data_IF_248237001104
#
_entry.id   IF_248237001104
#
_cell.length_a   1.000
_cell.length_b   1.000
_cell.length_c   1.000
_cell.angle_alpha   90.00
_cell.angle_beta   90.00
_cell.angle_gamma   90.00
#
_symmetry.space_group_name_H-M   'P 1'
#
loop_
_entity.id
_entity.type
_entity.pdbx_description
1 polymer ?
#
# COMPACT_ATOMS: atom_id res chain seq x y z
N UNK A 1 -6.12 -3.71 21.86
CA UNK A 1 -6.53 -3.65 21.09
C UNK A 1 -5.07 -3.28 19.37
N UNK A 2 -4.47 -4.08 18.69
CA UNK A 2 -3.74 -3.86 17.77
C UNK A 2 -3.75 -2.74 16.89
N UNK A 3 -2.78 -1.65 16.15
CA UNK A 3 -2.79 -0.88 15.49
C UNK A 3 -1.56 -1.11 14.62
N UNK A 4 -2.01 -0.85 13.26
CA UNK A 4 -1.19 -1.13 11.73
C UNK A 4 -0.78 0.12 11.17
N UNK A 5 0.03 -0.07 10.59
CA UNK A 5 -0.07 1.44 9.85
C UNK A 5 1.32 0.96 8.61
N UNK A 6 1.84 1.04 7.58
CA UNK A 6 2.75 0.83 6.33
C UNK A 6 3.47 2.64 6.73
N UNK A 7 2.71 3.30 6.71
CA UNK A 7 3.66 5.06 6.72
C UNK A 7 2.95 5.71 7.79
N UNK A 8 4.11 6.98 7.87
CA UNK A 8 3.69 7.56 8.91
C UNK A 8 3.97 9.27 8.38
N UNK A 9 4.01 10.34 9.58
CA UNK A 9 4.44 11.08 9.14
C UNK A 9 6.24 11.23 9.72
N UNK A 10 6.70 10.33 10.85
CA UNK A 10 7.93 10.53 11.09
C UNK A 10 9.05 9.50 10.41
N UNK A 11 8.20 8.00 9.33
CA UNK A 11 9.00 7.92 8.42
C UNK A 11 8.70 7.43 7.25
N UNK A 12 10.07 7.46 6.12
CA UNK A 12 9.66 7.87 4.87
C UNK A 12 8.24 7.68 4.10
N UNK A 13 7.29 7.33 3.49
CA UNK A 13 6.23 6.82 2.40
C UNK A 13 6.91 5.08 2.27
N UNK A 14 5.61 4.27 2.40
CA UNK A 14 6.25 3.19 2.35
C UNK A 14 6.87 3.02 0.59
N UNK A 15 6.01 3.54 -0.29
CA UNK A 15 6.57 3.24 -1.41
C UNK A 15 7.89 3.76 -1.77
N UNK A 16 8.55 4.57 -0.95
CA UNK A 16 10.04 4.89 -1.33
C UNK A 16 10.77 3.97 -0.18
N UNK A 17 10.38 3.61 0.81
CA UNK A 17 11.24 2.38 2.04
C UNK A 17 11.04 1.13 0.81
N UNK A 18 10.06 0.59 0.25
CA UNK A 18 10.38 -0.71 -0.47
C UNK A 18 11.10 -0.76 -1.98
N UNK A 19 11.70 0.57 -1.83
CA UNK A 19 12.65 0.82 -3.18
C UNK A 19 12.47 1.86 -4.10
N UNK A 20 11.50 2.37 -4.19
CA UNK A 20 10.53 3.55 -4.44
C UNK A 20 10.31 3.07 -6.27
N UNK A 21 10.05 3.94 -6.91
CA UNK A 21 9.48 3.60 -8.40
C UNK A 21 7.99 2.97 -8.27
N UNK A 22 7.64 2.19 -9.78
CA UNK A 22 6.89 1.59 -9.22
C UNK A 22 6.69 -0.07 -9.19
N UNK A 23 7.90 -0.69 -8.77
CA UNK A 23 8.06 -1.81 -7.80
C UNK A 23 7.96 -0.95 -6.57
N UNK A 24 8.37 -0.28 -5.59
CA UNK A 24 8.27 0.53 -4.56
C UNK A 24 6.62 0.37 -4.60
N UNK A 25 5.88 1.20 -5.58
CA UNK A 25 4.62 1.66 -5.47
C UNK A 25 3.68 -0.19 -5.05
N UNK A 26 4.05 -0.81 -6.19
CA UNK A 26 3.48 -2.69 -6.43
C UNK A 26 3.72 -2.71 -4.55
N UNK A 27 4.59 -2.74 -4.23
CA UNK A 27 4.79 -3.47 -2.84
C UNK A 27 4.64 -2.87 -1.98
N UNK A 28 4.36 -1.28 -1.58
CA UNK A 28 3.41 -0.68 -1.10
C UNK A 28 1.75 -1.28 -1.02
N UNK A 29 1.20 -1.36 -2.20
CA UNK A 29 -0.15 -1.90 -2.58
C UNK A 29 -0.48 -3.14 -1.82
N UNK A 30 0.81 -4.42 -2.63
CA UNK A 30 0.69 -5.91 -2.14
C UNK A 30 0.57 -6.03 -0.36
N UNK A 31 1.25 -5.03 0.59
CA UNK A 31 1.27 -4.79 1.56
C UNK A 31 0.19 -4.37 2.19
N UNK A 32 -0.77 -3.57 1.80
CA UNK A 32 -2.20 -2.94 2.13
C UNK A 32 -3.01 -3.75 2.02
N UNK A 33 -2.92 -4.87 1.45
CA UNK A 33 -4.04 -6.55 1.73
C UNK A 33 -3.60 -6.86 2.72
N UNK A 34 -2.15 -6.49 3.42
CA UNK A 34 -2.31 -7.08 4.50
C UNK A 34 -2.25 -6.40 5.98
N UNK A 35 -2.05 -5.00 5.77
CA UNK A 35 -2.60 -4.41 6.76
C UNK A 35 -4.00 -3.91 6.98
N UNK A 36 -4.61 -4.01 5.68
CA UNK A 36 -6.14 -3.70 6.36
C UNK A 36 -7.23 -5.14 6.24
N UNK A 37 -6.44 -6.39 6.43
CA UNK A 37 -7.00 -7.75 6.21
C UNK A 37 -6.79 -8.12 7.90
N UNK A 38 -5.68 -7.86 8.38
CA UNK A 38 -5.22 -8.85 9.93
C UNK A 38 -6.29 -7.76 10.62
N UNK A 39 -6.40 -8.55 12.00
CA UNK A 39 -7.18 -8.43 12.90
C UNK A 39 -6.61 -6.93 13.68
N UNK A 40 -6.86 -6.07 14.05
CA UNK A 40 -6.93 -4.69 14.56
C UNK A 40 -7.37 -3.68 13.88
N UNK A 41 -6.89 -2.33 14.44
CA UNK A 41 -7.03 -1.16 13.40
C UNK A 41 -6.10 -0.71 12.15
N UNK A 42 -6.19 -1.04 11.23
CA UNK A 42 -4.92 -0.17 10.21
C UNK A 42 -6.01 1.48 10.08
N UNK A 43 -4.53 1.76 9.96
CA UNK A 43 -4.13 3.41 10.04
C UNK A 43 -3.75 3.39 8.20
N UNK A 44 -4.38 4.56 7.93
CA UNK A 44 -3.58 4.68 6.38
C UNK A 44 -3.05 6.00 6.48
N UNK A 45 -2.56 6.49 6.42
CA UNK A 45 -1.06 7.72 6.10
C UNK A 45 -1.64 8.42 4.97
N UNK A 46 -1.87 10.08 4.94
CA UNK A 46 -2.14 10.50 3.57
C UNK A 46 -1.36 10.05 2.80
N UNK A 47 -1.91 10.08 1.36
CA UNK A 47 -1.04 9.52 0.18
C UNK A 47 -0.32 8.09 0.21
N UNK A 48 -0.98 7.45 1.54
CA UNK A 48 -0.16 5.57 1.17
C UNK A 48 -1.46 5.17 -0.29
N UNK A 49 -2.94 5.65 -0.52
CA UNK A 49 -3.71 5.60 -1.24
C UNK A 49 -3.38 6.58 -2.69
N UNK A 50 -2.58 6.96 -2.46
CA UNK A 50 -2.61 7.54 -4.28
C UNK A 50 -1.33 6.78 -4.54
N UNK A 51 -0.11 6.07 -3.61
CA UNK A 51 0.80 5.62 -3.79
C UNK A 51 2.31 6.65 -3.70
N UNK A 52 2.06 7.28 -3.29
CA UNK A 52 3.19 8.78 -3.16
C UNK A 52 4.30 8.20 -1.87
N UNK A 53 5.33 8.56 -3.39
CA UNK A 53 6.40 8.59 -2.83
C UNK A 53 7.00 9.86 -1.72
N UNK A 54 8.12 9.48 -1.16
CA UNK A 54 8.47 10.74 -0.33
C UNK A 54 9.23 11.74 -1.19
N UNK A 55 8.99 12.61 -0.67
CA UNK A 55 9.84 13.76 -1.63
C UNK A 55 11.39 14.07 -1.25
N UNK A 56 12.26 14.35 -2.49
CA UNK A 56 13.76 15.06 -1.97
C UNK A 56 13.39 16.72 -1.30
N UNK A 57 13.58 17.36 -0.29
CA UNK A 57 13.28 18.48 -0.04
C UNK A 57 14.45 19.43 0.43
N UNK A 58 15.04 20.35 -0.72
CA UNK A 58 16.10 20.70 -0.31
C UNK A 58 16.50 21.76 0.59
N UNK A 59 17.87 22.24 1.21
CA UNK A 59 17.90 22.22 2.57
C UNK A 59 17.60 23.76 2.55
N UNK A 60 16.93 24.84 1.75
CA UNK A 60 16.66 26.29 1.71
C UNK A 60 14.59 26.02 2.25
N UNK A 61 14.30 24.43 1.46
CA UNK A 61 12.63 24.42 1.95
C UNK A 61 12.67 23.75 3.19
N UNK A 62 13.59 22.85 3.69
CA UNK A 62 13.43 22.30 4.90
C UNK A 62 12.72 23.42 6.11
N UNK A 63 11.78 22.37 7.13
CA UNK A 63 11.14 23.07 8.06
C UNK A 63 11.14 21.90 9.14
N UNK A 64 11.37 20.92 9.30
CA UNK A 64 11.64 19.82 10.22
C UNK A 64 12.81 20.15 11.03
N UNK A 65 12.50 20.65 12.58
CA UNK A 65 13.77 21.03 13.19
C UNK A 65 14.98 19.52 13.42
N UNK A 66 14.13 18.34 12.86
CA UNK A 66 15.18 17.32 12.80
C UNK A 66 16.39 17.24 12.17
N UNK A 67 15.63 18.10 10.64
CA UNK A 67 17.09 18.17 9.45
C UNK A 67 17.63 19.21 10.04
N UNK A 68 17.07 20.59 10.75
CA UNK A 68 17.88 21.59 10.79
C UNK A 68 18.81 21.09 12.04
N UNK A 69 18.61 20.05 12.85
CA UNK A 69 19.86 19.97 14.01
C UNK A 69 20.93 18.57 13.27
N UNK A 70 20.91 17.93 12.48
CA UNK A 70 21.61 17.06 11.93
C UNK A 70 22.64 17.54 10.86
N UNK A 71 23.99 17.37 11.80
CA UNK A 71 24.42 17.58 11.40
C UNK A 71 25.70 17.06 10.02
N UNK A 72 24.50 15.82 9.84
CA UNK A 72 25.29 14.83 8.99
C UNK A 72 24.37 15.29 7.60
N UNK A 73 23.60 15.99 7.38
CA UNK A 73 22.79 16.65 6.46
C UNK A 73 21.58 15.72 5.91
N UNK A 74 20.91 14.76 6.81
CA UNK A 74 19.90 13.89 6.49
C UNK A 74 18.59 14.66 6.47
N UNK A 75 17.65 14.32 5.77
CA UNK A 75 16.38 15.26 4.73
C UNK A 75 15.63 15.48 6.06
N UNK A 76 15.55 15.05 7.61
CA UNK A 76 14.70 15.05 8.45
C UNK A 76 13.31 14.13 8.22
N UNK A 77 12.33 14.61 8.02
CA UNK A 77 10.87 13.89 8.15
C UNK A 77 10.08 14.85 6.98
N UNK A 78 10.05 15.71 6.44
CA UNK A 78 9.26 16.61 5.89
C UNK A 78 8.93 15.95 4.37
N UNK A 79 9.45 14.93 3.27
CA UNK A 79 9.92 14.17 2.63
C UNK A 79 8.64 13.66 2.58
N UNK A 80 8.06 13.30 3.60
CA UNK A 80 6.77 12.16 4.10
C UNK A 80 6.35 13.33 3.84
N UNK A 81 5.85 14.67 5.04
CA UNK A 81 5.07 15.40 4.75
C UNK A 81 4.26 16.28 3.94
N UNK A 82 5.28 16.12 2.41
CA UNK A 82 4.69 16.55 1.24
C UNK A 82 3.26 16.97 1.07
N UNK A 83 2.57 18.01 0.44
CA UNK A 83 1.53 18.18 -0.09
C UNK A 83 0.46 17.12 -0.84
N UNK A 84 -0.71 16.83 -0.66
CA UNK A 84 -1.24 16.16 -1.72
C UNK A 84 -1.55 16.52 -2.68
N UNK A 85 -1.24 15.63 -4.23
CA UNK A 85 -1.69 16.23 -5.04
C UNK A 85 -3.18 15.95 -5.52
N UNK A 86 -4.31 17.01 -5.48
CA UNK A 86 -5.66 16.99 -5.59
C UNK A 86 -6.03 16.53 -7.53
N UNK A 87 -5.43 17.99 -7.93
CA UNK A 87 -5.77 17.81 -9.71
C UNK A 87 -4.71 18.73 -10.10
N UNK A 88 -4.36 18.36 -11.76
CA UNK A 88 -3.65 19.29 -12.73
C UNK A 88 -3.59 20.47 -12.57
N UNK A 89 -2.88 21.18 -12.11
CA UNK A 89 -2.63 22.92 -11.89
C UNK A 89 -1.70 23.40 -10.82
N UNK A 90 -1.89 24.65 -10.76
CA UNK A 90 -0.81 25.27 -9.89
C UNK A 90 -1.14 24.67 -8.58
N UNK A 91 0.74 24.19 -7.81
CA UNK A 91 0.41 23.86 -6.84
C UNK A 91 -0.66 22.08 -6.47
N UNK A 92 -0.15 21.69 -7.81
CA UNK A 92 -1.56 20.41 -8.00
C UNK A 92 -2.96 20.48 -7.23
N UNK A 93 -3.36 21.41 -7.30
CA UNK A 93 -4.60 22.23 -6.77
C UNK A 93 -4.76 21.97 -5.12
N UNK A 94 -3.26 21.71 -4.47
CA UNK A 94 -3.37 22.09 -3.18
C UNK A 94 -3.58 23.21 -2.52
N UNK A 95 -3.27 24.54 -2.85
CA UNK A 95 -2.96 25.32 -2.31
C UNK A 95 -3.32 26.59 -3.17
N UNK A 96 -3.15 27.81 -2.96
CA UNK A 96 -3.53 29.12 -4.06
C UNK A 96 -2.37 29.56 -3.85
N UNK A 97 -1.93 29.51 -2.50
CA UNK A 97 -0.49 30.15 -2.50
C UNK A 97 0.58 29.26 -2.49
N UNK A 98 1.75 29.61 -1.57
CA UNK A 98 2.69 28.80 -2.12
C UNK A 98 2.37 27.79 -0.73
N UNK A 99 2.48 26.56 -0.71
CA UNK A 99 2.58 25.11 -0.29
C UNK A 99 3.91 25.78 1.36
N UNK A 100 3.83 25.14 2.60
CA UNK A 100 4.88 25.32 3.57
C UNK A 100 6.18 24.50 3.40
N UNK A 101 5.61 23.20 2.50
CA UNK A 101 6.77 22.31 1.94
C UNK A 101 6.04 22.46 0.36
N UNK A 102 7.29 22.05 -0.48
CA UNK A 102 7.31 21.57 -1.51
C UNK A 102 6.35 20.43 -1.95
N UNK A 103 5.93 20.51 -3.41
CA UNK A 103 5.32 19.54 -3.92
C UNK A 103 6.22 18.65 -4.60
N UNK A 104 7.55 18.59 -4.68
CA UNK A 104 8.23 17.80 -4.98
C UNK A 104 8.01 17.66 -6.89
N UNK A 105 8.86 16.83 -7.00
CA UNK A 105 8.72 16.19 -8.36
C UNK A 105 7.41 15.37 -8.69
N UNK A 106 6.39 16.25 -8.75
CA UNK A 106 5.16 15.30 -8.59
C UNK A 106 4.31 15.50 -9.99
N UNK A 107 3.69 13.50 -10.52
CA UNK A 107 3.61 13.84 -11.80
C UNK A 107 2.09 14.17 -11.67
N UNK A 108 1.13 14.14 -13.08
CA UNK A 108 -0.29 14.38 -13.38
C UNK A 108 -0.75 13.18 -12.70
N UNK A 109 -0.36 12.22 -13.30
CA UNK A 109 -1.09 10.64 -12.70
C UNK A 109 -0.76 10.60 -11.66
N UNK A 110 -0.41 11.27 -10.41
CA UNK A 110 -0.08 11.12 -8.93
C UNK A 110 -1.45 12.01 -8.40
N UNK A 111 -1.93 12.46 -9.48
CA UNK A 111 -3.30 13.48 -8.61
C UNK A 111 -4.55 12.71 -8.52
N UNK A 112 -5.27 13.08 -7.18
CA UNK A 112 -6.83 12.37 -6.99
C UNK A 112 -7.42 12.55 -8.06
N UNK A 113 -7.57 13.27 -9.46
CA UNK A 113 -8.03 13.85 -9.84
C UNK A 113 -7.97 12.49 -11.10
N UNK A 114 -6.61 12.69 -11.49
CA UNK A 114 -6.42 11.24 -12.71
C UNK A 114 -6.69 9.72 -11.74
N UNK A 115 -6.36 9.45 -10.76
CA UNK A 115 -6.69 8.46 -10.35
C UNK A 115 -7.96 7.59 -9.96
N UNK A 116 -8.65 8.57 -9.75
CA UNK A 116 -10.11 8.20 -9.24
C UNK A 116 -11.40 7.45 -10.20
N UNK A 117 -10.73 7.32 -11.11
CA UNK A 117 -11.62 6.58 -11.95
C UNK A 117 -10.74 5.60 -12.73
N UNK A 118 -9.25 5.79 -12.52
CA UNK A 118 -8.56 4.77 -13.22
C UNK A 118 -8.99 3.09 -12.51
N UNK A 119 -9.14 2.22 -12.85
CA UNK A 119 -8.46 1.21 -11.89
C UNK A 119 -7.57 0.32 -12.09
N UNK A 120 -6.85 0.55 -13.01
CA UNK A 120 -5.62 0.51 -12.68
C UNK A 120 -4.94 1.17 -11.17
N UNK A 121 -5.41 2.57 -10.47
CA UNK A 121 -4.85 3.31 -10.25
C UNK A 121 -4.72 2.54 -8.69
N UNK A 122 -3.90 3.67 -7.82
CA UNK A 122 -3.47 2.69 -6.65
C UNK A 122 -4.92 3.17 -5.78
N UNK A 123 -5.65 4.69 -5.75
CA UNK A 123 -6.73 5.08 -4.99
C UNK A 123 -7.96 4.09 -5.44
N UNK A 124 -7.54 3.32 -6.92
CA UNK A 124 -9.18 2.71 -7.27
C UNK A 124 -9.14 1.35 -6.48
N UNK A 125 -7.35 0.91 -6.06
CA UNK A 125 -7.27 -0.32 -5.78
C UNK A 125 -7.54 -0.20 -4.32
N UNK A 126 -7.43 0.82 -3.45
CA UNK A 126 -7.88 0.87 -2.26
C UNK A 126 -9.23 1.09 -2.21
N UNK A 127 -10.19 1.56 -2.81
CA UNK A 127 -11.11 1.78 -2.66
C UNK A 127 -12.12 0.00 -2.67
N UNK A 128 -11.17 -0.56 -3.65
CA UNK A 128 -11.44 -2.35 -3.60
C UNK A 128 -11.66 -2.52 -2.48
N UNK A 129 -10.18 -2.71 -1.84
CA UNK A 129 -9.54 -3.29 -0.71
C UNK A 129 -10.84 -2.73 0.19
N UNK A 130 -11.19 -1.25 0.36
CA UNK A 130 -12.09 -0.76 1.71
C UNK A 130 -13.46 -1.36 1.81
N UNK A 131 -13.95 -1.62 0.48
CA UNK A 131 -15.53 -1.89 0.12
C UNK A 131 -15.17 -3.53 0.18
N UNK A 132 -14.15 -4.81 -0.14
CA UNK A 132 -13.78 -6.10 0.15
C UNK A 132 -14.05 -6.23 1.73
N UNK A 133 -13.08 -5.26 2.30
CA UNK A 133 -12.91 -5.61 4.30
C UNK A 133 -14.61 -5.25 4.73
N UNK A 134 -15.04 -3.59 4.09
CA UNK A 134 -16.63 -3.99 4.69
C UNK A 134 -17.50 -5.00 4.78
N UNK A 135 -17.56 -5.78 2.96
CA UNK A 135 -18.52 -6.36 2.80
C UNK A 135 -18.20 -7.95 3.87
N UNK A 136 -16.99 -8.32 3.76
CA UNK A 136 -16.62 -9.37 4.10
C UNK A 136 -16.07 -9.77 5.80
N UNK A 137 -15.36 -8.80 6.36
CA UNK A 137 -14.64 -8.83 7.75
C UNK A 137 -15.70 -8.30 8.58
N UNK A 138 -16.48 -9.05 9.40
CA UNK A 138 -16.53 -9.22 10.82
C UNK A 138 -15.22 -8.92 11.61
N UNK A 139 -15.20 -7.91 12.58
CA UNK A 139 -14.60 -7.05 13.27
C UNK A 139 -13.61 -8.74 14.03
N UNK A 140 -14.85 -9.73 14.54
CA UNK A 140 -14.72 -10.38 15.52
C UNK A 140 -13.91 -12.33 14.94
N UNK A 141 -14.46 -12.05 13.09
CA UNK A 141 -13.52 -13.49 13.00
C UNK A 141 -12.10 -13.54 12.85
N UNK A 142 -11.99 -14.73 13.37
CA UNK A 142 -10.31 -15.15 13.63
C UNK A 142 -9.46 -15.15 12.74
N UNK A 143 -8.22 -14.98 12.86
CA UNK A 143 -7.28 -15.19 11.50
C UNK A 143 -6.63 -16.40 12.14
N UNK A 144 -6.51 -17.73 10.81
CA UNK A 144 -5.80 -18.81 10.89
C UNK A 144 -4.51 -18.29 10.19
N UNK A 145 -3.31 -18.84 10.01
CA UNK A 145 -1.80 -18.38 9.42
C UNK A 145 -1.89 -19.99 8.47
N UNK A 146 -1.99 -20.22 7.25
CA UNK A 146 -1.80 -20.67 5.89
C UNK A 146 -0.20 -21.11 6.09
N UNK A 147 0.54 -20.11 6.03
CA UNK A 147 2.39 -20.43 5.50
C UNK A 147 2.99 -20.23 7.27
N UNK A 148 4.34 -20.94 6.94
CA UNK A 148 5.05 -20.81 8.29
C UNK A 148 5.88 -19.64 8.30
N UNK A 149 6.38 -19.42 9.37
CA UNK A 149 7.74 -18.18 9.43
C UNK A 149 8.38 -17.99 8.37
N UNK A 150 9.20 -19.31 7.65
CA UNK A 150 10.07 -19.39 6.73
C UNK A 150 9.82 -19.08 5.18
N UNK A 151 8.28 -18.93 5.29
CA UNK A 151 7.68 -18.97 3.49
C UNK A 151 8.22 -17.67 3.27
N UNK A 152 8.38 -17.57 2.08
CA UNK A 152 8.34 -16.39 1.17
C UNK A 152 6.89 -15.42 0.82
N UNK A 153 5.71 -16.65 0.97
CA UNK A 153 4.80 -16.07 0.69
C UNK A 153 3.88 -16.14 2.42
N UNK A 154 3.46 -14.79 2.84
CA UNK A 154 3.02 -14.46 3.93
C UNK A 154 1.19 -14.84 3.48
N UNK A 155 0.38 -15.89 4.10
CA UNK A 155 -1.11 -16.05 4.27
C UNK A 155 -1.92 -16.48 5.60
N UNK A 156 -3.18 -16.46 5.05
CA UNK A 156 -3.77 -16.38 6.07
C UNK A 156 -5.63 -16.21 5.75
N UNK A 157 -6.24 -17.05 6.67
CA UNK A 157 -7.67 -17.25 6.38
C UNK A 157 -8.28 -16.03 7.35
N UNK A 158 -9.23 -15.55 7.14
CA UNK A 158 -10.37 -14.66 7.99
C UNK A 158 -11.51 -14.64 7.71
N UNK A 159 -12.26 -14.71 8.20
CA UNK A 159 -13.65 -15.73 7.75
C UNK A 159 -14.25 -16.17 6.82
N UNK A 160 -14.32 -15.89 5.57
CA UNK A 160 -14.69 -16.38 4.04
C UNK A 160 -13.80 -16.26 3.09
N UNK A 161 -12.24 -15.64 3.37
CA UNK A 161 -11.30 -15.37 2.59
C UNK A 161 -9.87 -15.89 2.56
N UNK A 162 -9.04 -15.87 2.08
CA UNK A 162 -8.01 -15.85 1.50
C UNK A 162 -6.92 -14.95 1.13
N UNK A 163 -6.28 -14.51 2.58
CA UNK A 163 -5.64 -13.04 1.95
C UNK A 163 -3.44 -14.03 1.52
N UNK A 164 -3.50 -13.65 0.63
CA UNK A 164 -1.75 -14.13 0.25
C UNK A 164 -0.74 -12.83 -0.15
N UNK A 165 0.17 -12.80 -0.16
CA UNK A 165 1.19 -12.13 -0.26
C UNK A 165 2.59 -12.43 -0.52
N UNK A 166 2.92 -12.61 -1.76
CA UNK A 166 4.55 -12.84 -1.92
C UNK A 166 6.00 -11.54 -1.61
N UNK A 167 6.41 -12.15 -0.52
CA UNK A 167 7.30 -10.89 -0.10
C UNK A 167 8.57 -11.29 -0.30
N UNK A 168 9.28 -12.29 -1.18
CA UNK A 168 9.75 -12.89 -1.92
C UNK A 168 10.57 -12.51 -2.77
N UNK A 169 12.03 -12.84 -3.55
CA UNK A 169 12.86 -12.33 -4.28
C UNK A 169 12.10 -12.66 -5.97
N UNK A 170 11.02 -13.63 -5.94
CA UNK A 170 10.94 -15.01 -6.92
C UNK A 170 9.28 -14.86 -6.95
N UNK A 171 8.76 -15.69 -7.91
CA UNK A 171 7.65 -15.91 -8.07
C UNK A 171 7.49 -17.25 -7.47
N UNK A 172 6.05 -17.46 -6.33
CA UNK A 172 5.90 -18.50 -5.81
C UNK A 172 4.31 -19.33 -5.64
N UNK A 173 4.19 -20.09 -5.37
CA UNK A 173 3.34 -21.38 -5.72
C UNK A 173 2.29 -21.52 -4.16
N UNK A 174 1.52 -21.49 -3.99
CA UNK A 174 0.75 -21.97 -2.92
C UNK A 174 -0.87 -22.88 -3.05
N UNK A 175 -0.52 -24.07 -2.57
CA UNK A 175 -1.67 -24.96 -2.25
C UNK A 175 -2.33 -24.57 -1.50
N UNK A 176 -3.66 -24.22 -1.86
CA UNK A 176 -4.78 -23.49 -1.15
C UNK A 176 -5.94 -24.57 -1.26
N UNK A 177 -6.34 -25.65 -1.87
CA UNK A 177 -7.27 -26.85 -2.41
C UNK A 177 -8.28 -26.10 -3.03
N UNK A 178 -8.81 -26.99 -3.87
CA UNK A 178 -9.99 -26.80 -4.77
C UNK A 178 -11.52 -26.30 -4.76
N UNK A 179 -11.50 -26.08 -3.19
CA UNK A 179 -12.63 -25.36 -3.00
C UNK A 179 -12.92 -24.19 -2.48
N UNK A 180 -11.74 -23.33 -2.89
CA UNK A 180 -11.46 -21.97 -3.37
C UNK A 180 -12.37 -21.46 -4.42
N UNK A 181 -12.54 -20.24 -4.68
CA UNK A 181 -13.41 -19.92 -6.06
C UNK A 181 -11.95 -18.71 -6.74
N UNK A 182 -13.04 -17.64 -7.28
CA UNK A 182 -11.94 -16.54 -8.15
C UNK A 182 -10.74 -15.56 -7.48
N UNK A 183 -9.80 -15.44 -7.58
CA UNK A 183 -9.72 -14.50 -7.15
C UNK A 183 -10.14 -12.62 -7.11
N UNK A 184 -10.85 -12.22 -5.92
CA UNK A 184 -11.59 -11.08 -5.74
C UNK A 184 -10.68 -9.60 -6.06
N UNK A 185 -9.57 -10.03 -5.60
CA UNK A 185 -8.58 -8.40 -5.36
C UNK A 185 -7.05 -9.18 -5.86
N UNK A 186 -6.50 -8.51 -6.74
CA UNK A 186 -5.33 -8.87 -7.00
C UNK A 186 -4.09 -7.32 -7.28
N UNK A 187 -2.60 -7.62 -6.54
CA UNK A 187 -2.00 -6.31 -6.97
C UNK A 187 -0.94 -7.25 -7.73
N UNK A 188 -0.41 -6.71 -8.90
CA UNK A 188 0.95 -7.35 -9.57
C UNK A 188 0.14 -8.76 -10.45
N UNK A 189 1.12 -9.98 -10.70
CA UNK A 189 0.91 -11.23 -11.34
C UNK A 189 0.78 -11.90 -10.44
N UNK A 190 -0.77 -12.73 -10.21
CA UNK A 190 -1.31 -13.36 -9.40
C UNK A 190 -2.56 -14.37 -10.22
N UNK A 191 -2.25 -15.56 -10.27
CA UNK A 191 -3.72 -16.35 -11.06
C UNK A 191 -3.55 -18.07 -10.17
N UNK A 192 -4.82 -18.19 -10.06
CA UNK A 192 -5.31 -19.45 -9.44
C UNK A 192 -6.22 -20.17 -10.21
N UNK A 193 -5.49 -21.30 -10.22
CA UNK A 193 -5.74 -22.35 -11.41
C UNK A 193 -5.41 -23.81 -9.99
N UNK A 194 -6.41 -25.01 -10.22
CA UNK A 194 -6.70 -26.32 -9.85
C UNK A 194 -6.23 -25.80 -8.25
N UNK A 195 -6.42 -25.13 -7.92
CA UNK A 195 -6.50 -25.03 -5.99
C UNK A 195 -5.05 -24.37 -5.92
N UNK A 196 -4.18 -24.27 -6.98
CA UNK A 196 -3.16 -23.47 -6.68
C UNK A 196 -2.73 -22.41 -6.67
N UNK A 197 -2.67 -21.14 -6.03
CA UNK A 197 -2.08 -19.77 -6.51
C UNK A 197 -0.71 -19.50 -6.71
N UNK A 198 -0.68 -18.99 -7.63
CA UNK A 198 0.95 -18.75 -8.25
C UNK A 198 0.84 -16.95 -7.88
N UNK A 199 2.21 -16.40 -7.26
CA UNK A 199 2.01 -15.47 -6.92
C UNK A 199 3.54 -14.48 -7.71
N UNK A 200 3.39 -13.42 -8.41
CA UNK A 200 4.21 -12.83 -8.59
C UNK A 200 5.54 -12.32 -7.95
N UNK A 201 6.75 -11.65 -8.31
CA UNK A 201 6.97 -10.52 -7.64
C UNK A 201 5.85 -9.70 -7.02
N UNK A 202 5.94 -9.30 -5.54
CA UNK A 202 5.46 -7.99 -5.39
C UNK A 202 3.96 -7.93 -5.16
N UNK A 203 3.47 -9.88 -5.19
CA UNK A 203 2.10 -9.65 -5.58
C UNK A 203 1.17 -10.43 -4.66
N UNK A 204 0.05 -9.67 -4.43
CA UNK A 204 -0.60 -10.27 -3.68
C UNK A 204 -2.11 -10.51 -3.90
N UNK A 205 -2.73 -11.27 -3.62
CA UNK A 205 -4.55 -11.55 -3.89
C UNK A 205 -5.23 -12.13 -2.67
N UNK A 206 -6.39 -11.73 -2.90
CA UNK A 206 -7.65 -12.27 -1.89
C UNK A 206 -8.53 -12.84 -2.99
N UNK A 207 -8.89 -14.40 -2.21
CA UNK A 207 -9.83 -15.07 -2.87
C UNK A 207 -10.69 -16.09 -1.96
N UNK A 208 -12.14 -16.07 -2.48
CA UNK A 208 -12.50 -16.56 -1.69
C UNK A 208 -12.88 -17.96 -1.41
N UNK A 209 -13.43 -18.21 0.26
CA UNK A 209 -13.07 -19.71 0.12
C UNK A 209 -14.91 -20.17 -0.80
N UNK A 210 -14.96 -21.04 -1.14
CA UNK A 210 -15.98 -21.72 -1.93
C UNK A 210 -17.15 -22.27 -0.98
N UNK A 211 -17.59 -21.94 -0.55
CA UNK A 211 -18.95 -22.18 0.12
C UNK A 211 -19.88 -23.32 -0.61
#
# INVERSE_FOLDING_TARGET
DLSWALSSHDDPRAPTRFGGGEQGKQRALAYSVLLLFLPGLPFIYQGDELGLESILVKPEDQADPVALRNEDGSDGRDGARSPIPWHVGENFGFSTGKPWLPMGDRSEEETVDSQKFDEGSTLFKYKELFQLRAERLDPNSQLKWITSRDSSVIAFTRADIVCAINVGGQSEKLKLGKEMSDIKFSVGDAVFSDGILELGLASAAIIMSGV
#
